data_IF_868304644243
#
_entry.id   IF_868304644243
#
_cell.length_a   1.000
_cell.length_b   1.000
_cell.length_c   1.000
_cell.angle_alpha   90.00
_cell.angle_beta   90.00
_cell.angle_gamma   90.00
#
_symmetry.space_group_name_H-M   'P 1'
#
loop_
_entity.id
_entity.type
_entity.pdbx_description
1 polymer ?
#
# COMPACT_ATOMS: atom_id res chain seq x y z
N UNK A 1 -20.75 -22.62 31.75
CA UNK A 1 -19.97 -24.01 31.95
C UNK A 1 -19.61 -24.11 30.77
N UNK A 2 -19.64 -23.51 29.38
CA UNK A 2 -19.30 -23.93 28.15
C UNK A 2 -18.53 -23.39 27.93
N UNK A 3 -17.72 -22.35 27.47
CA UNK A 3 -16.20 -21.99 27.42
C UNK A 3 -15.14 -22.77 27.85
N UNK A 4 -15.14 -23.63 28.81
CA UNK A 4 -14.15 -24.52 29.40
C UNK A 4 -13.90 -25.91 28.21
N UNK A 5 -15.05 -26.18 27.43
CA UNK A 5 -15.07 -27.43 27.08
C UNK A 5 -14.81 -26.83 25.40
N UNK A 6 -15.08 -25.75 24.80
CA UNK A 6 -14.46 -25.25 23.99
C UNK A 6 -13.38 -24.76 23.30
N UNK A 7 -12.71 -24.69 24.90
CA UNK A 7 -10.89 -24.48 24.82
C UNK A 7 -10.24 -25.76 24.79
N UNK A 8 -10.80 -27.18 25.29
CA UNK A 8 -10.50 -28.29 25.47
C UNK A 8 -10.44 -28.81 24.05
N UNK A 9 -11.63 -28.79 22.90
CA UNK A 9 -11.47 -28.81 21.53
C UNK A 9 -10.51 -27.95 20.92
N UNK A 10 -10.13 -26.77 21.05
CA UNK A 10 -9.21 -25.99 20.28
C UNK A 10 -7.66 -26.71 20.41
N UNK A 11 -7.19 -27.03 21.76
CA UNK A 11 -6.29 -27.92 21.81
C UNK A 11 -5.85 -29.45 21.51
N UNK A 12 -7.10 -30.14 20.97
CA UNK A 12 -7.08 -31.29 19.70
C UNK A 12 -6.51 -31.34 18.83
N UNK A 13 -6.36 -30.03 18.23
CA UNK A 13 -5.60 -29.80 17.00
C UNK A 13 -4.51 -28.98 16.91
N UNK A 14 -4.45 -28.70 17.92
CA UNK A 14 -2.76 -28.19 17.78
C UNK A 14 -1.42 -29.04 19.22
N UNK A 15 -1.77 -29.48 18.32
CA UNK A 15 -0.12 -30.63 18.48
C UNK A 15 0.47 -30.98 17.28
N UNK A 16 1.06 -29.89 16.55
CA UNK A 16 1.93 -30.00 15.19
C UNK A 16 3.64 -30.48 15.38
N UNK A 17 3.94 -30.90 14.90
CA UNK A 17 4.30 -31.33 13.30
C UNK A 17 4.87 -32.64 13.50
N UNK A 18 4.78 -33.03 11.97
CA UNK A 18 5.86 -33.95 11.72
C UNK A 18 6.54 -33.52 10.50
N UNK A 19 7.78 -34.00 10.02
CA UNK A 19 8.54 -33.97 9.27
C UNK A 19 8.81 -34.55 7.65
N UNK A 20 8.74 -34.27 6.95
CA UNK A 20 8.75 -35.19 5.52
C UNK A 20 9.24 -36.83 5.69
N UNK A 21 7.91 -37.36 5.80
CA UNK A 21 8.03 -38.79 5.63
C UNK A 21 7.58 -39.76 4.46
N UNK A 22 8.54 -40.51 3.80
CA UNK A 22 8.01 -40.76 2.58
C UNK A 22 7.34 -41.91 2.87
N UNK A 23 6.28 -42.28 4.15
CA UNK A 23 5.80 -43.10 4.32
C UNK A 23 4.41 -42.71 4.20
N UNK A 24 4.12 -41.47 4.30
CA UNK A 24 2.99 -40.28 4.40
C UNK A 24 2.15 -40.60 2.60
N UNK A 25 3.53 -40.09 1.72
CA UNK A 25 3.34 -39.86 0.56
C UNK A 25 2.81 -41.38 -0.05
N UNK A 26 3.19 -42.37 0.04
CA UNK A 26 2.54 -43.74 -0.13
C UNK A 26 1.28 -44.01 0.63
N UNK A 27 0.41 -43.43 1.24
CA UNK A 27 -0.80 -43.81 1.86
C UNK A 27 -1.33 -42.64 1.38
N UNK A 28 -1.24 -41.65 0.71
CA UNK A 28 -1.71 -40.45 -0.28
C UNK A 28 -2.75 -41.43 -1.59
N UNK A 29 -1.41 -42.11 -2.10
CA UNK A 29 -1.75 -42.89 -3.61
C UNK A 29 -2.89 -44.27 -3.10
N UNK A 30 -2.90 -44.59 -2.03
CA UNK A 30 -3.75 -45.85 -1.70
C UNK A 30 -4.89 -45.04 -1.20
N UNK A 31 -5.69 -43.84 -1.18
CA UNK A 31 -6.98 -43.65 -0.55
C UNK A 31 -7.67 -42.27 -1.10
N UNK A 32 -6.53 -42.15 -1.84
CA UNK A 32 -7.36 -40.82 -3.09
C UNK A 32 -8.36 -41.32 -4.33
N UNK A 33 -9.29 -40.83 -3.53
CA UNK A 33 -11.06 -41.00 -4.02
C UNK A 33 -11.40 -40.57 -5.72
N UNK A 34 -10.88 -41.50 -6.80
CA UNK A 34 -11.70 -41.29 -7.96
C UNK A 34 -13.23 -41.73 -7.80
N UNK A 35 -13.91 -40.70 -8.24
CA UNK A 35 -15.71 -40.87 -8.89
C UNK A 35 -15.35 -40.00 -9.82
N UNK A 36 -15.59 -40.34 -11.03
CA UNK A 36 -16.39 -41.86 -11.74
C UNK A 36 -16.46 -42.17 -12.90
N UNK A 37 -16.08 -42.59 -13.68
CA UNK A 37 -16.45 -42.62 -15.40
C UNK A 37 -17.27 -43.62 -15.52
N UNK A 38 -18.52 -43.64 -15.90
CA UNK A 38 -19.12 -44.55 -17.07
C UNK A 38 -20.02 -43.63 -18.10
N UNK A 39 -20.15 -44.30 -19.11
CA UNK A 39 -20.45 -44.05 -20.43
C UNK A 39 -21.63 -43.83 -21.04
N UNK A 40 -22.09 -42.92 -21.84
CA UNK A 40 -22.74 -42.92 -22.92
C UNK A 40 -24.53 -43.37 -23.19
N UNK A 41 -25.39 -42.79 -23.36
CA UNK A 41 -26.23 -42.98 -24.80
C UNK A 41 -26.57 -41.66 -25.34
N UNK A 42 -27.12 -41.58 -26.36
CA UNK A 42 -27.73 -40.26 -27.37
C UNK A 42 -29.41 -40.59 -27.37
N UNK A 43 -29.55 -38.82 -27.45
CA UNK A 43 -30.35 -38.53 -28.78
C UNK A 43 -30.77 -37.35 -28.71
N UNK A 44 -31.06 -36.80 -29.97
CA UNK A 44 -31.41 -35.17 -30.39
C UNK A 44 -31.68 -33.79 -29.29
N UNK A 45 -30.75 -33.06 -30.21
CA UNK A 45 -31.37 -31.11 -30.37
C UNK A 45 -32.59 -30.83 -29.23
N UNK A 46 -31.42 -29.61 -28.52
CA UNK A 46 -32.44 -28.48 -28.88
C UNK A 46 -31.54 -27.05 -28.77
N UNK A 47 -31.25 -25.67 -29.12
CA UNK A 47 -30.47 -24.35 -28.74
C UNK A 47 -31.28 -23.88 -27.84
N UNK A 48 -30.58 -22.92 -27.06
CA UNK A 48 -30.00 -21.49 -27.37
C UNK A 48 -28.87 -21.45 -26.28
N UNK A 49 -27.96 -20.05 -26.91
CA UNK A 49 -27.43 -19.56 -27.72
C UNK A 49 -26.91 -18.70 -27.44
N UNK A 50 -26.26 -17.24 -28.05
CA UNK A 50 -25.23 -16.32 -27.48
C UNK A 50 -25.39 -15.75 -26.26
N UNK A 51 -23.96 -15.55 -25.30
CA UNK A 51 -23.31 -14.98 -24.49
C UNK A 51 -22.58 -14.18 -25.11
N UNK A 52 -22.59 -12.70 -25.52
CA UNK A 52 -21.70 -11.91 -26.08
C UNK A 52 -20.78 -11.07 -24.81
N UNK A 53 -19.54 -12.16 -24.87
CA UNK A 53 -18.25 -11.64 -24.07
C UNK A 53 -18.17 -9.80 -24.34
N UNK A 54 -18.46 -9.24 -24.01
CA UNK A 54 -18.12 -7.32 -24.17
C UNK A 54 -16.48 -7.58 -23.72
N UNK A 55 -15.69 -7.49 -24.56
CA UNK A 55 -14.30 -7.07 -24.50
C UNK A 55 -14.23 -5.84 -24.10
N UNK A 56 -13.99 -5.68 -22.66
CA UNK A 56 -13.59 -4.34 -22.27
C UNK A 56 -12.00 -3.88 -23.15
N UNK A 57 -12.62 -2.51 -23.63
CA UNK A 57 -11.59 -1.86 -24.86
C UNK A 57 -10.67 -1.72 -24.41
N UNK A 58 -9.27 -2.28 -24.73
CA UNK A 58 -8.52 -1.53 -23.79
C UNK A 58 -8.01 -0.39 -24.20
N UNK A 59 -7.96 0.73 -23.74
CA UNK A 59 -7.69 2.80 -24.12
C UNK A 59 -5.94 2.12 -24.78
N UNK A 60 -6.63 2.68 -26.26
CA UNK A 60 -5.49 2.71 -27.32
C UNK A 60 -4.62 3.47 -26.62
N UNK A 61 -3.19 2.89 -25.96
CA UNK A 61 -1.76 3.19 -26.07
C UNK A 61 -1.50 2.64 -27.52
N UNK A 62 -0.67 3.73 -27.74
CA UNK A 62 -0.05 3.51 -29.71
C UNK A 62 1.16 2.90 -29.27
N UNK A 63 0.72 1.37 -29.04
CA UNK A 63 2.04 0.41 -28.90
C UNK A 63 2.47 0.58 -29.86
N UNK A 64 4.59 1.06 -29.80
CA UNK A 64 5.24 1.44 -31.17
C UNK A 64 6.67 1.83 -30.54
N UNK A 65 6.27 2.91 -29.17
CA UNK A 65 7.69 3.59 -28.88
C UNK A 65 8.51 2.63 -28.47
N UNK A 66 9.77 3.17 -27.99
CA UNK A 66 11.13 2.81 -27.53
C UNK A 66 10.82 2.80 -25.85
N UNK A 67 9.88 3.31 -25.49
CA UNK A 67 10.06 3.70 -24.19
C UNK A 67 8.93 2.46 -23.51
N UNK A 68 7.77 1.76 -24.39
CA UNK A 68 7.06 0.62 -24.85
C UNK A 68 7.55 -0.71 -24.22
N UNK A 69 9.01 -0.84 -24.77
CA UNK A 69 9.99 -1.98 -23.97
C UNK A 69 10.40 -1.43 -22.27
N UNK A 70 10.52 -0.53 -21.83
CA UNK A 70 10.46 -0.05 -20.69
C UNK A 70 9.51 -0.94 -20.02
N UNK A 71 8.57 0.09 -20.12
CA UNK A 71 6.88 -0.45 -19.33
C UNK A 71 6.36 -1.71 -19.45
N UNK A 72 6.80 -2.35 -20.65
CA UNK A 72 6.52 -3.92 -20.70
C UNK A 72 7.51 -4.55 -19.61
N UNK A 73 8.99 -4.62 -19.46
CA UNK A 73 9.65 -4.92 -18.80
C UNK A 73 8.87 -4.88 -17.00
N UNK A 74 8.49 -3.83 -16.82
CA UNK A 74 8.41 -3.03 -15.61
C UNK A 74 7.23 -4.27 -15.16
N UNK A 75 6.66 -4.01 -15.90
CA UNK A 75 4.91 -4.97 -15.69
C UNK A 75 5.88 -6.47 -15.33
N UNK A 76 6.77 -6.92 -15.85
CA UNK A 76 6.77 -8.53 -16.16
C UNK A 76 7.71 -8.94 -15.04
N UNK A 77 8.50 -7.73 -14.67
CA UNK A 77 9.32 -7.65 -13.64
C UNK A 77 8.42 -7.82 -11.99
N UNK A 78 7.44 -7.14 -11.78
CA UNK A 78 6.55 -6.67 -10.86
C UNK A 78 6.14 -7.58 -10.46
N UNK A 79 5.91 -8.84 -11.45
CA UNK A 79 5.69 -10.38 -11.34
C UNK A 79 6.16 -11.00 -10.47
N UNK A 80 7.83 -10.85 -10.62
CA UNK A 80 8.13 -11.93 -10.04
C UNK A 80 8.73 -11.84 -8.51
N UNK A 81 8.62 -13.04 -8.01
CA UNK A 81 9.50 -13.03 -6.18
C UNK A 81 10.45 -12.41 -5.78
N UNK A 82 11.26 -12.57 -6.88
CA UNK A 82 13.41 -11.88 -6.99
C UNK A 82 13.02 -11.18 -7.90
N UNK A 83 12.94 -9.57 -8.01
CA UNK A 83 13.08 -8.43 -8.70
C UNK A 83 14.76 -8.33 -8.67
N UNK A 84 14.95 -7.75 -9.92
CA UNK A 84 15.53 -7.21 -9.95
C UNK A 84 15.82 -5.29 -9.90
N UNK A 85 15.88 -4.99 -8.79
CA UNK A 85 15.78 -3.41 -8.62
C UNK A 85 16.97 -2.72 -8.97
N UNK A 86 18.02 -2.74 -9.48
CA UNK A 86 19.12 -2.36 -9.84
C UNK A 86 18.40 -1.80 -11.22
N UNK A 87 18.13 -2.44 -11.87
CA UNK A 87 17.43 -2.52 -13.31
C UNK A 87 15.62 -1.68 -13.73
N UNK A 88 14.63 -2.20 -12.27
CA UNK A 88 13.92 -1.48 -12.01
C UNK A 88 13.68 0.18 -11.89
N UNK A 89 14.88 0.89 -11.22
CA UNK A 89 15.50 2.09 -10.83
C UNK A 89 16.02 2.83 -12.20
N UNK A 90 17.00 1.91 -13.22
CA UNK A 90 17.01 2.04 -14.42
C UNK A 90 15.50 2.87 -15.32
N UNK A 91 14.99 1.40 -15.46
CA UNK A 91 13.42 2.19 -16.11
C UNK A 91 12.81 2.71 -15.37
N UNK A 92 12.72 2.94 -14.55
CA UNK A 92 11.64 3.93 -13.54
C UNK A 92 12.34 5.12 -14.03
N UNK A 93 13.77 5.19 -13.90
CA UNK A 93 14.59 7.04 -14.31
C UNK A 93 14.37 7.11 -16.07
N UNK A 94 14.39 6.36 -16.87
CA UNK A 94 14.28 6.59 -18.18
C UNK A 94 12.45 6.36 -18.54
N UNK A 95 12.04 6.42 -17.59
CA UNK A 95 10.16 6.42 -17.94
C UNK A 95 9.67 7.57 -17.36
N UNK A 96 10.55 8.65 -16.54
CA UNK A 96 9.79 9.38 -15.53
C UNK A 96 9.31 9.84 -16.80
N UNK A 97 9.70 10.82 -17.73
CA UNK A 97 8.25 11.41 -18.76
C UNK A 97 7.45 10.74 -19.00
N UNK A 98 7.19 9.81 -19.44
CA UNK A 98 5.87 9.63 -19.47
C UNK A 98 5.07 9.55 -18.30
N UNK A 99 5.26 9.68 -17.38
CA UNK A 99 4.76 9.30 -15.90
C UNK A 99 4.13 10.68 -15.57
N UNK A 100 5.05 11.63 -15.65
CA UNK A 100 4.80 13.11 -15.42
C UNK A 100 3.77 13.35 -16.49
N UNK A 101 3.95 13.52 -17.79
CA UNK A 101 3.41 13.24 -19.12
C UNK A 101 1.95 12.74 -18.20
N UNK A 102 1.40 11.66 -17.88
CA UNK A 102 0.40 10.99 -17.29
C UNK A 102 -0.54 11.76 -16.66
N UNK A 103 -0.10 12.05 -15.46
CA UNK A 103 -0.52 12.88 -14.36
C UNK A 103 -0.32 14.40 -14.83
N UNK A 104 0.35 15.01 -15.43
CA UNK A 104 0.17 16.47 -16.01
C UNK A 104 -1.04 16.08 -16.45
N UNK A 105 -1.50 14.80 -17.64
CA UNK A 105 -2.53 15.09 -18.53
C UNK A 105 -3.83 14.93 -17.29
N UNK A 106 -3.65 14.46 -16.02
CA UNK A 106 -4.69 13.69 -15.24
C UNK A 106 -5.55 12.40 -15.38
N UNK A 107 -4.61 11.42 -15.78
CA UNK A 107 -4.80 10.20 -16.02
C UNK A 107 -5.30 9.45 -14.96
N UNK A 108 -6.15 9.23 -15.03
CA UNK A 108 -6.69 8.09 -13.18
C UNK A 108 -5.38 7.10 -12.99
N UNK A 109 -5.06 7.38 -11.29
CA UNK A 109 -4.60 6.57 -10.85
C UNK A 109 -4.00 5.08 -11.04
N UNK A 110 -5.24 4.58 -11.25
CA UNK A 110 -5.21 3.23 -11.74
C UNK A 110 -4.15 2.69 -13.06
N UNK A 111 -4.67 3.87 -14.14
CA UNK A 111 -4.05 3.70 -15.33
C UNK A 111 -2.28 4.00 -14.96
N UNK A 112 -2.19 4.61 -14.64
CA UNK A 112 -0.51 5.02 -13.94
C UNK A 112 -0.30 3.85 -13.81
N UNK A 113 -0.79 3.28 -12.35
CA UNK A 113 -0.36 2.26 -11.65
C UNK A 113 -0.44 0.38 -12.31
N UNK A 114 -1.44 0.91 -13.14
CA UNK A 114 -1.45 -0.31 -14.46
C UNK A 114 -0.07 -0.59 -15.26
N UNK A 115 0.35 1.07 -15.88
CA UNK A 115 1.64 0.56 -16.71
C UNK A 115 2.93 0.62 -15.60
N UNK A 116 2.66 1.40 -14.16
CA UNK A 116 4.18 1.87 -13.39
C UNK A 116 3.62 0.96 -12.63
N UNK A 117 3.59 -0.41 -12.34
CA UNK A 117 3.31 -0.70 -11.45
C UNK A 117 3.62 -0.87 -9.42
N UNK A 118 5.12 -0.17 -10.02
CA UNK A 118 6.33 -0.62 -9.20
C UNK A 118 5.95 1.10 -7.79
N UNK A 119 5.18 1.80 -9.04
CA UNK A 119 4.76 3.11 -7.84
C UNK A 119 4.00 2.53 -7.04
N UNK A 120 3.36 1.52 -6.38
CA UNK A 120 3.13 0.74 -5.21
C UNK A 120 4.21 0.17 -4.55
N UNK A 121 5.33 0.20 -4.42
CA UNK A 121 6.76 -0.09 -3.46
C UNK A 121 7.18 1.46 -2.75
N UNK A 122 6.77 1.53 -1.51
CA UNK A 122 7.20 2.68 -1.18
C UNK A 122 8.61 3.30 -1.29
N UNK A 123 9.66 2.07 -1.64
CA UNK A 123 10.82 2.64 -1.82
C UNK A 123 11.09 3.77 -3.36
N UNK A 124 10.50 2.85 -4.53
CA UNK A 124 10.03 3.68 -5.63
C UNK A 124 9.14 4.88 -5.61
N UNK A 125 7.88 5.29 -4.38
CA UNK A 125 7.21 6.08 -4.60
C UNK A 125 8.72 7.33 -3.61
N UNK A 126 9.44 6.92 -2.93
CA UNK A 126 10.19 8.05 -2.21
C UNK A 126 11.75 8.11 -3.63
N UNK A 127 11.64 7.33 -4.32
CA UNK A 127 12.83 7.31 -5.31
C UNK A 127 11.93 8.29 -6.44
N UNK A 128 10.73 8.29 -6.89
CA UNK A 128 10.34 9.04 -7.95
C UNK A 128 9.87 10.24 -6.80
N UNK A 129 9.75 10.99 -5.89
CA UNK A 129 9.66 12.23 -5.05
C UNK A 129 11.24 12.88 -5.42
N UNK A 130 12.02 12.10 -4.43
CA UNK A 130 13.59 12.53 -4.71
C UNK A 130 14.21 12.83 -6.17
N UNK A 131 13.70 12.50 -7.38
CA UNK A 131 13.30 13.13 -8.81
C UNK A 131 12.92 14.31 -9.12
N UNK A 132 11.87 14.18 -8.37
CA UNK A 132 11.22 15.74 -8.79
C UNK A 132 11.68 16.79 -7.93
N UNK A 133 12.10 16.52 -6.40
CA UNK A 133 12.63 17.64 -5.29
C UNK A 133 14.09 18.24 -4.86
N UNK A 134 14.49 16.75 -5.74
CA UNK A 134 16.00 16.76 -5.39
C UNK A 134 16.04 16.08 -3.67
N UNK A 135 15.32 15.80 -3.17
CA UNK A 135 15.51 15.72 -1.47
C UNK A 135 15.06 14.01 -1.29
N UNK A 136 15.82 13.83 -0.16
CA UNK A 136 15.25 12.37 0.40
C UNK A 136 13.97 12.51 1.58
N UNK A 137 12.94 12.02 1.15
CA UNK A 137 11.65 12.34 2.11
C UNK A 137 12.06 11.33 3.00
N UNK A 138 12.02 10.16 3.13
CA UNK A 138 12.54 9.03 4.00
C UNK A 138 13.25 9.33 5.13
N UNK A 139 14.84 10.25 4.71
CA UNK A 139 15.68 10.67 5.84
C UNK A 139 14.99 12.03 6.31
N UNK A 140 14.31 12.86 5.37
CA UNK A 140 13.89 14.06 6.11
C UNK A 140 12.91 13.68 7.24
N UNK A 141 12.01 12.23 6.94
CA UNK A 141 11.30 12.06 8.21
C UNK A 141 11.67 11.35 9.28
N UNK A 142 12.76 11.14 9.40
CA UNK A 142 13.25 10.52 10.30
C UNK A 142 13.90 11.46 11.05
N UNK A 143 14.39 12.70 10.77
CA UNK A 143 14.90 13.70 10.80
C UNK A 143 13.99 14.96 11.47
N UNK A 144 12.40 14.86 11.04
CA UNK A 144 11.62 15.76 11.60
C UNK A 144 10.79 15.10 12.73
N UNK A 145 10.63 13.47 13.03
CA UNK A 145 10.30 12.71 14.16
C UNK A 145 11.31 12.18 15.05
N UNK A 146 12.44 12.34 14.81
CA UNK A 146 13.52 12.40 16.11
C UNK A 146 13.37 13.90 16.69
N UNK A 147 13.32 15.01 16.48
CA UNK A 147 13.72 16.60 16.73
C UNK A 147 12.17 17.11 17.26
N UNK A 148 10.47 16.72 16.70
CA UNK A 148 9.73 16.91 17.19
C UNK A 148 8.72 16.29 18.01
N UNK A 149 8.94 14.86 17.78
CA UNK A 149 7.86 14.22 18.49
C UNK A 149 7.47 14.33 19.96
N UNK A 150 8.42 14.60 20.42
CA UNK A 150 8.66 14.86 22.43
C UNK A 150 7.71 16.55 22.36
N UNK A 151 7.92 17.15 21.55
CA UNK A 151 7.25 18.81 21.11
C UNK A 151 5.51 18.53 21.16
N UNK A 152 5.13 17.66 20.09
CA UNK A 152 4.07 17.54 19.48
C UNK A 152 3.04 16.60 20.51
N UNK A 153 4.36 15.63 21.20
CA UNK A 153 3.48 15.36 22.37
C UNK A 153 3.19 16.14 23.56
N UNK A 154 3.85 16.45 23.79
CA UNK A 154 3.85 18.15 25.28
C UNK A 154 3.24 18.53 24.91
N UNK A 155 2.01 19.00 23.65
CA UNK A 155 1.28 20.40 23.01
C UNK A 155 0.07 19.87 23.46
N UNK A 156 -0.08 17.88 23.15
CA UNK A 156 -1.24 17.38 23.41
C UNK A 156 -1.27 16.79 24.87
N UNK A 157 -0.63 16.12 25.44
CA UNK A 157 -0.26 15.37 27.24
C UNK A 157 -0.12 16.25 27.95
N UNK A 158 -2.14 16.55 28.41
CA UNK A 158 -2.19 17.29 30.04
C UNK A 158 -1.97 16.07 30.69
N UNK A 159 -2.39 14.99 30.29
CA UNK A 159 -2.49 13.46 30.67
C UNK A 159 -1.52 12.04 30.18
N UNK A 160 -0.79 11.79 31.29
CA UNK A 160 0.35 10.83 31.15
C UNK A 160 -0.20 9.66 30.50
N UNK A 161 0.13 9.75 29.30
CA UNK A 161 -0.25 8.26 28.32
C UNK A 161 1.10 7.70 28.48
N UNK A 162 1.55 6.51 28.57
CA UNK A 162 3.15 5.79 28.83
C UNK A 162 3.33 4.92 27.36
N UNK A 163 3.68 6.00 26.95
CA UNK A 163 3.56 5.66 25.44
C UNK A 163 5.16 5.28 24.78
N UNK A 164 6.38 5.28 25.93
CA UNK A 164 7.63 4.43 25.30
C UNK A 164 7.83 4.22 24.03
N UNK A 165 7.20 3.01 23.68
CA UNK A 165 7.36 2.23 22.86
C UNK A 165 6.82 2.61 21.14
N UNK A 166 5.90 3.76 21.57
CA UNK A 166 4.90 4.06 20.73
C UNK A 166 4.81 5.59 19.94
N UNK A 167 5.76 6.06 21.10
CA UNK A 167 5.93 8.15 20.76
C UNK A 167 5.64 8.51 19.57
N UNK A 168 6.64 7.50 18.67
CA UNK A 168 6.74 8.28 16.97
C UNK A 168 5.18 8.22 16.11
N UNK A 169 4.90 7.15 16.94
CA UNK A 169 3.29 6.40 16.08
C UNK A 169 2.16 7.77 16.62
N UNK A 170 2.43 7.83 17.88
CA UNK A 170 1.29 9.09 18.11
C UNK A 170 1.50 10.31 18.06
N UNK A 171 3.04 10.90 17.95
CA UNK A 171 2.90 11.88 17.33
C UNK A 171 2.78 12.17 15.83
N UNK A 172 3.04 11.39 14.89
CA UNK A 172 2.35 11.21 13.79
C UNK A 172 0.88 11.35 13.56
N UNK A 173 0.18 10.87 14.55
CA UNK A 173 -1.16 10.63 14.20
C UNK A 173 -1.98 11.79 15.02
N UNK A 174 -1.14 12.56 15.98
CA UNK A 174 -1.81 13.80 16.54
C UNK A 174 -1.37 14.59 15.79
N UNK A 175 -0.22 15.07 14.95
CA UNK A 175 -0.27 15.84 14.21
C UNK A 175 -1.19 17.16 13.76
N UNK A 176 -1.96 16.18 13.20
CA UNK A 176 -3.35 17.17 12.55
C UNK A 176 -4.05 17.65 13.82
N UNK A 177 -4.05 18.05 15.04
CA UNK A 177 -4.60 17.88 16.17
C UNK A 177 -4.19 19.12 16.84
N UNK A 178 -2.75 19.03 16.82
CA UNK A 178 -1.66 19.88 17.11
C UNK A 178 -2.14 21.49 16.58
N UNK A 179 -1.93 21.40 14.89
CA UNK A 179 -2.42 22.43 14.23
C UNK A 179 -4.34 22.94 13.81
N UNK A 180 -4.89 22.16 14.52
CA UNK A 180 -6.40 21.96 14.53
C UNK A 180 -7.07 21.71 13.24
N UNK A 181 -6.13 21.18 12.67
CA UNK A 181 -6.96 20.88 11.09
C UNK A 181 -7.74 19.49 11.52
N UNK A 182 -8.67 19.07 10.07
CA UNK A 182 -9.29 17.75 10.43
C UNK A 182 -8.15 16.56 10.36
N UNK A 183 -8.11 15.58 11.65
CA UNK A 183 -7.53 14.35 11.54
C UNK A 183 -7.75 13.12 10.47
N UNK A 184 -9.11 13.30 10.18
CA UNK A 184 -9.69 11.97 9.68
C UNK A 184 -9.63 12.29 7.95
N UNK A 185 -8.80 13.94 7.43
CA UNK A 185 -7.86 13.71 6.17
C UNK A 185 -6.72 13.35 6.18
N UNK A 186 -5.60 13.08 7.46
CA UNK A 186 -4.85 12.60 7.31
C UNK A 186 -4.49 10.77 7.48
N UNK A 187 -5.34 10.58 8.24
CA UNK A 187 -5.63 9.45 9.01
C UNK A 187 -6.82 8.31 9.23
N UNK A 188 -7.02 7.51 8.26
CA UNK A 188 -8.82 6.73 9.04
C UNK A 188 -8.29 5.72 9.94
N UNK A 189 -8.07 6.18 11.47
CA UNK A 189 -8.03 4.82 12.65
C UNK A 189 -8.59 4.00 12.95
N UNK A 190 -8.61 2.76 12.26
CA UNK A 190 -9.69 1.99 12.62
C UNK A 190 -11.07 1.90 11.60
N UNK A 191 -10.79 2.69 11.21
CA UNK A 191 -11.91 2.90 10.10
C UNK A 191 -11.81 2.79 8.60
N UNK A 192 -12.81 2.80 7.41
CA UNK A 192 -12.65 2.58 6.32
C UNK A 192 -12.27 4.04 5.57
N UNK A 193 -11.60 3.86 4.80
CA UNK A 193 -11.06 4.65 4.17
C UNK A 193 -12.34 5.19 2.83
N UNK A 194 -12.83 6.68 3.45
CA UNK A 194 -13.54 7.88 2.40
C UNK A 194 -13.32 8.67 1.69
N UNK A 195 -12.28 9.44 1.96
CA UNK A 195 -11.19 10.52 0.98
C UNK A 195 -10.38 10.26 -0.48
N UNK A 196 -10.77 10.80 -1.19
CA UNK A 196 -10.09 10.56 -2.51
C UNK A 196 -8.51 10.85 -2.78
N UNK A 197 -8.17 12.08 -1.78
CA UNK A 197 -6.72 12.19 -1.13
C UNK A 197 -5.53 11.36 -0.68
N UNK A 198 -4.42 11.60 -0.50
CA UNK A 198 -3.64 10.64 0.03
C UNK A 198 -4.07 10.75 1.15
N UNK A 199 -3.86 9.32 2.08
CA UNK A 199 -4.79 9.62 3.70
C UNK A 199 -3.77 7.80 3.96
N UNK A 200 -3.66 7.74 5.39
CA UNK A 200 -3.03 6.84 6.03
C UNK A 200 -4.10 6.01 6.64
N UNK A 201 -4.31 4.51 6.33
CA UNK A 201 -5.05 3.76 6.37
C UNK A 201 -4.56 2.61 8.19
N UNK A 202 -4.66 3.12 9.01
CA UNK A 202 -4.34 2.81 10.37
C UNK A 202 -5.07 1.85 11.20
N UNK A 203 -3.93 0.40 11.64
CA UNK A 203 -5.26 -0.55 12.25
C UNK A 203 -3.88 -0.81 13.71
N UNK A 204 -4.69 -0.75 14.61
CA UNK A 204 -4.31 -1.09 16.17
C UNK A 204 -3.03 0.11 16.40
N UNK A 205 -3.28 1.19 16.07
CA UNK A 205 -1.71 2.09 16.45
C UNK A 205 -0.97 1.95 17.28
N UNK A 206 -1.88 1.48 18.83
CA UNK A 206 -0.85 1.23 19.56
C UNK A 206 -0.44 -0.21 19.88
N UNK A 207 -0.92 -1.34 19.38
CA UNK A 207 -0.08 -2.11 19.24
C UNK A 207 0.60 -2.78 18.71
N UNK A 208 2.20 -2.78 19.37
CA UNK A 208 3.36 -3.02 19.24
C UNK A 208 3.39 -4.07 18.40
N UNK A 209 2.50 -5.32 18.18
CA UNK A 209 2.64 -6.88 17.12
C UNK A 209 1.58 -6.69 16.51
N UNK A 210 1.05 -5.68 16.06
CA UNK A 210 0.09 -5.87 15.45
C UNK A 210 -0.79 -4.21 14.50
N UNK A 211 0.14 -3.19 14.57
CA UNK A 211 0.13 -1.67 14.13
C UNK A 211 -0.05 -2.07 12.63
N UNK A 212 -0.61 -1.67 11.53
CA UNK A 212 -0.70 -1.79 10.16
C UNK A 212 -1.05 -0.61 9.90
N UNK A 213 0.38 0.18 8.72
CA UNK A 213 -0.05 1.33 7.94
C UNK A 213 0.08 1.23 6.42
N UNK A 214 -1.40 1.60 6.00
CA UNK A 214 -1.19 1.57 4.64
C UNK A 214 -1.31 2.45 3.68
N UNK A 215 -1.05 2.98 2.77
CA UNK A 215 -1.13 4.39 2.37
C UNK A 215 -2.38 4.40 1.26
N UNK A 216 -3.46 4.86 1.26
CA UNK A 216 -4.47 4.96 0.09
C UNK A 216 -4.48 6.26 -0.62
N UNK A 217 -4.62 6.32 -2.12
CA UNK A 217 -4.92 7.60 -2.88
C UNK A 217 -6.16 7.00 -3.72
N UNK A 218 -6.92 7.88 -4.16
CA UNK A 218 -8.64 7.30 -4.99
C UNK A 218 -9.13 6.56 -4.29
N UNK A 219 -8.87 6.35 -3.00
CA UNK A 219 -9.65 5.51 -1.84
C UNK A 219 -9.15 4.01 -2.46
N UNK A 220 -8.22 3.68 -3.68
CA UNK A 220 -7.37 2.95 -3.83
C UNK A 220 -6.42 2.49 -2.62
N UNK A 221 -5.66 0.99 -2.61
CA UNK A 221 -4.79 0.85 -1.47
C UNK A 221 -3.65 0.77 -2.32
N UNK A 222 -2.90 2.24 -2.36
CA UNK A 222 -1.20 2.59 -3.11
C UNK A 222 -0.43 0.90 -2.70
N UNK A 223 -0.19 1.10 -1.31
CA UNK A 223 1.18 0.89 -0.42
C UNK A 223 0.94 0.09 0.67
N UNK A 224 1.53 -0.99 0.91
CA UNK A 224 1.39 -1.22 2.45
C UNK A 224 3.26 -0.95 3.27
N UNK A 225 2.84 -0.17 4.25
CA UNK A 225 4.14 0.82 4.98
C UNK A 225 4.43 -0.11 6.67
N UNK A 226 5.82 0.05 6.45
CA UNK A 226 6.51 -1.11 7.68
C UNK A 226 6.51 -0.17 8.64
N UNK A 227 6.29 0.95 8.72
CA UNK A 227 6.48 2.11 10.29
C UNK A 227 5.51 3.44 10.06
N UNK A 228 5.69 4.27 11.12
CA UNK A 228 4.77 5.53 10.98
C UNK A 228 5.75 6.15 10.22
N UNK A 229 7.24 6.44 10.31
CA UNK A 229 8.03 7.07 9.20
C UNK A 229 7.81 6.70 7.87
N UNK A 230 7.85 5.67 7.74
CA UNK A 230 7.54 5.31 6.34
C UNK A 230 6.11 5.80 5.50
N UNK A 231 5.28 5.46 6.74
CA UNK A 231 4.22 6.13 6.60
C UNK A 231 3.92 7.86 5.95
N UNK A 232 4.18 8.59 7.34
CA UNK A 232 4.68 9.72 7.18
C UNK A 232 5.29 10.77 5.62
N UNK A 233 6.45 9.36 5.49
CA UNK A 233 6.85 9.98 4.22
C UNK A 233 6.03 9.62 3.01
N UNK A 234 5.70 8.43 2.87
CA UNK A 234 4.93 7.76 2.21
C UNK A 234 3.58 8.89 1.62
N UNK A 235 2.68 9.53 2.46
CA UNK A 235 1.73 10.49 2.77
C UNK A 235 2.39 12.04 2.25
N UNK A 236 3.34 12.28 2.41
CA UNK A 236 3.98 13.68 1.85
C UNK A 236 4.64 13.40 0.24
N UNK A 237 5.13 12.04 0.23
CA UNK A 237 5.47 11.77 -1.46
C UNK A 237 4.19 11.83 -2.18
N UNK A 238 2.97 11.03 -1.98
CA UNK A 238 1.90 11.21 -2.70
C UNK A 238 1.50 12.35 -3.10
N UNK A 239 0.98 13.31 -2.18
CA UNK A 239 0.58 14.68 -3.05
C UNK A 239 1.49 15.47 -3.80
N UNK A 240 2.97 15.20 -3.92
CA UNK A 240 3.56 15.54 -5.03
C UNK A 240 3.61 14.73 -6.17
N UNK A 241 4.17 13.33 -5.72
CA UNK A 241 4.22 12.47 -6.77
C UNK A 241 2.90 12.93 -7.86
N UNK A 242 1.78 12.70 -7.11
CA UNK A 242 0.37 12.49 -7.93
C UNK A 242 -0.10 13.82 -8.31
N UNK A 243 0.83 14.57 -8.17
CA UNK A 243 0.30 16.27 -8.41
C UNK A 243 -1.53 16.50 -7.52
N UNK A 244 -1.59 16.10 -6.51
CA UNK A 244 -2.93 15.84 -5.97
C UNK A 244 -3.21 17.31 -5.02
N UNK A 245 -3.62 18.54 -4.95
CA UNK A 245 -4.02 19.48 -3.71
C UNK A 245 -4.38 18.85 -2.70
N UNK A 246 -3.46 19.56 -1.53
CA UNK A 246 -3.71 19.50 -0.45
C UNK A 246 -5.07 19.91 -0.39
N UNK A 247 -5.57 19.44 0.64
CA UNK A 247 -7.28 20.03 1.05
C UNK A 247 -7.32 20.74 2.53
N UNK A 248 -8.05 21.88 2.13
CA UNK A 248 -7.55 23.16 2.73
C UNK A 248 -7.78 23.19 4.19
N UNK A 249 -8.32 21.59 5.12
CA UNK A 249 -8.74 21.16 6.05
C UNK A 249 -7.82 20.81 6.97
N UNK A 250 -6.43 20.53 5.72
CA UNK A 250 -5.14 19.67 6.45
C UNK A 250 -4.43 20.55 6.04
N UNK A 251 -4.15 21.24 5.78
CA UNK A 251 -3.24 22.59 5.18
C UNK A 251 -2.04 22.74 5.78
N UNK A 252 -2.45 23.33 7.06
CA UNK A 252 -1.67 24.05 8.25
C UNK A 252 -0.20 22.23 8.78
N UNK A 253 -0.64 21.09 8.70
CA UNK A 253 -0.18 20.34 9.11
C UNK A 253 0.78 19.77 7.69
N UNK A 254 -0.14 19.30 7.05
CA UNK A 254 0.83 18.81 5.11
C UNK A 254 1.81 20.30 5.48
N UNK A 255 1.72 21.55 5.35
CA UNK A 255 2.51 22.99 4.89
C UNK A 255 3.52 22.85 6.01
N UNK A 256 3.64 22.47 7.27
CA UNK A 256 4.43 22.22 8.08
C UNK A 256 5.35 21.20 7.98
N UNK A 257 4.41 19.81 7.63
CA UNK A 257 5.96 18.91 7.20
C UNK A 257 6.81 19.33 6.00
N UNK A 258 6.01 19.64 4.67
CA UNK A 258 6.60 20.29 3.67
C UNK A 258 7.30 21.42 3.99
N UNK A 259 7.28 22.59 4.74
CA UNK A 259 8.39 23.52 4.98
C UNK A 259 9.78 22.79 5.74
N UNK A 260 9.91 21.60 6.54
CA UNK A 260 10.42 21.04 7.50
C UNK A 260 11.03 19.74 5.69
N UNK A 261 10.73 19.35 4.99
CA UNK A 261 10.84 18.52 3.92
C UNK A 261 12.27 19.25 3.19
N UNK A 262 11.55 20.54 2.70
CA UNK A 262 12.41 21.14 1.53
C UNK A 262 13.33 22.15 2.05
N UNK A 263 13.71 22.16 3.58
CA UNK A 263 14.37 23.01 4.49
C UNK A 263 13.90 25.06 4.09
N UNK A 264 12.59 25.25 3.88
CA UNK A 264 12.04 25.87 3.65
C UNK A 264 12.00 26.76 4.58
N UNK A 265 12.54 27.41 5.15
CA UNK A 265 12.02 28.63 6.89
C UNK A 265 10.72 28.98 6.34
N UNK A 266 9.17 28.67 6.87
CA UNK A 266 8.75 29.77 6.81
C UNK A 266 8.60 31.06 7.57
N UNK A 267 9.00 31.95 7.07
CA UNK A 267 8.71 33.45 7.52
C UNK A 267 7.83 33.68 8.84
#
# INVERSE_FOLDING_TARGET
LLWKRALKDRFKYVRRPIEDDEQVLRNKCKFGHRRGQTRKSSFAENKPDDVQVQVEEEPVHREGSAMDVHIKWLKQEYMKTQRNWKEVDNRMNVTIEIRRKMISDKAPLKDILRLFPFLRCPYQLFREFQLLTHMDIYKKTVEILEIYSEDILSLYVQKSLPLTDMKMTAACLLLPDVFGDDSSLFAAVNEEVKVVTPVLAVKNPFNVNSCEFALYVEREELAQLDDCTMALAALVAAFHVFDIPCPKRIHRTLNFLESLVFDVRSP
#
